data_IF_555088561105
#
_entry.id   IF_555088561105
#
_cell.length_a   1.000
_cell.length_b   1.000
_cell.length_c   1.000
_cell.angle_alpha   90.00
_cell.angle_beta   90.00
_cell.angle_gamma   90.00
#
_symmetry.space_group_name_H-M   'P 1'
#
loop_
_entity.id
_entity.type
_entity.pdbx_description
1 polymer ?
#
# COMPACT_ATOMS: atom_id res chain seq x y z
N UNK A 1 -14.38 0.48 20.51
CA UNK A 1 -14.33 1.22 19.38
C UNK A 1 -13.98 0.98 18.25
N UNK A 2 -14.72 1.15 16.97
CA UNK A 2 -14.29 0.84 15.52
C UNK A 2 -14.83 1.72 14.56
N UNK A 3 -14.66 1.66 13.60
CA UNK A 3 -14.46 2.52 12.26
C UNK A 3 -16.04 3.25 12.14
N UNK A 4 -16.59 1.92 12.42
CA UNK A 4 -18.08 2.84 12.14
C UNK A 4 -18.71 3.71 13.18
N UNK A 5 -18.55 3.85 14.48
CA UNK A 5 -18.65 4.34 15.23
C UNK A 5 -18.60 6.01 14.78
N UNK A 6 -17.33 6.24 13.88
CA UNK A 6 -17.19 7.07 12.92
C UNK A 6 -17.80 8.36 12.21
N UNK A 7 -18.94 6.85 11.67
CA UNK A 7 -19.40 7.36 10.72
C UNK A 7 -20.55 8.04 10.63
N UNK A 8 -21.14 8.60 11.72
CA UNK A 8 -22.32 10.05 12.03
C UNK A 8 -21.37 11.11 11.87
N UNK A 9 -20.50 11.54 11.91
CA UNK A 9 -19.61 12.48 12.01
C UNK A 9 -18.70 12.71 10.40
N UNK A 10 -19.17 12.05 9.29
CA UNK A 10 -18.07 11.72 7.98
C UNK A 10 -19.36 12.56 7.56
N UNK A 11 -18.77 13.44 6.75
CA UNK A 11 -19.37 14.62 5.52
C UNK A 11 -19.82 13.57 4.47
N UNK A 12 -19.46 12.31 4.35
CA UNK A 12 -20.49 11.79 3.12
C UNK A 12 -20.55 9.99 3.66
N UNK A 13 -21.96 9.74 3.28
CA UNK A 13 -21.96 7.83 3.40
C UNK A 13 -20.99 7.21 3.02
N UNK A 14 -20.61 6.24 3.78
CA UNK A 14 -19.84 5.25 3.83
C UNK A 14 -20.00 4.02 4.54
N UNK A 15 -19.80 2.71 3.36
CA UNK A 15 -20.02 1.83 4.40
C UNK A 15 -18.55 0.35 4.53
N UNK A 16 -19.10 0.78 5.78
CA UNK A 16 -17.52 -0.38 5.79
C UNK A 16 -17.77 -1.55 6.58
N UNK A 17 -17.21 -2.34 6.43
CA UNK A 17 -17.11 -4.33 6.57
C UNK A 17 -15.88 -4.52 6.63
N UNK A 18 -15.81 -6.18 7.90
CA UNK A 18 -14.94 -7.20 7.62
C UNK A 18 -15.55 -7.47 6.59
N UNK A 19 -14.54 -8.24 5.04
CA UNK A 19 -15.18 -8.64 4.37
C UNK A 19 -13.70 -9.95 4.08
N UNK A 20 -13.70 -11.00 3.03
CA UNK A 20 -12.77 -11.96 2.92
C UNK A 20 -12.29 -11.60 1.62
N UNK A 21 -11.03 -12.45 0.89
CA UNK A 21 -10.65 -12.09 -0.49
C UNK A 21 -11.24 -12.07 -1.42
N UNK A 22 -12.78 -12.91 -1.06
CA UNK A 22 -13.84 -13.19 -2.05
C UNK A 22 -14.27 -11.50 -2.54
N UNK A 23 -14.42 -10.69 -1.87
CA UNK A 23 -14.80 -9.36 -2.18
C UNK A 23 -13.92 -8.69 -2.79
N UNK A 24 -13.01 -8.87 -3.30
CA UNK A 24 -11.72 -8.05 -3.80
C UNK A 24 -12.50 -8.30 -5.62
N UNK A 25 -12.98 -8.90 -5.56
CA UNK A 25 -13.44 -8.97 -6.95
C UNK A 25 -13.78 -7.90 -7.71
N UNK A 26 -15.06 -7.23 -7.05
CA UNK A 26 -15.45 -5.77 -7.71
C UNK A 26 -14.45 -4.81 -7.15
N UNK A 27 -13.82 -4.70 -6.44
CA UNK A 27 -12.82 -3.65 -5.67
C UNK A 27 -11.97 -3.14 -6.93
N UNK A 28 -12.01 -1.94 -6.85
CA UNK A 28 -11.44 -0.79 -7.84
C UNK A 28 -9.64 -0.67 -7.39
N UNK A 29 -9.25 -0.75 -5.67
CA UNK A 29 -8.35 -0.97 -4.81
C UNK A 29 -8.23 -1.95 -4.06
N UNK A 30 -6.43 -2.38 -4.04
CA UNK A 30 -6.66 -3.45 -2.90
C UNK A 30 -5.36 -2.90 -2.24
N UNK A 31 -5.32 -2.18 -0.94
CA UNK A 31 -4.01 -1.94 -0.35
C UNK A 31 -3.65 -2.91 0.33
N UNK A 32 -2.32 -3.43 0.24
CA UNK A 32 -1.72 -4.55 1.50
C UNK A 32 -0.81 -3.58 1.99
N UNK A 33 -1.37 -3.47 3.70
CA UNK A 33 -0.70 -3.21 4.79
C UNK A 33 -0.04 -4.18 5.71
N UNK A 34 -0.25 -5.60 5.23
CA UNK A 34 -0.11 -6.97 6.21
C UNK A 34 1.48 -7.10 5.76
N UNK A 35 1.93 -7.65 6.91
CA UNK A 35 2.89 -7.84 6.97
C UNK A 35 3.59 -8.40 8.37
N UNK A 36 4.99 -9.14 8.59
CA UNK A 36 5.32 -9.19 9.82
C UNK A 36 6.48 -8.38 10.20
N UNK A 37 6.78 -7.93 11.79
CA UNK A 37 7.39 -6.73 12.31
C UNK A 37 8.97 -7.69 12.53
N UNK A 38 9.73 -6.62 12.09
CA UNK A 38 11.23 -7.37 12.33
C UNK A 38 11.03 -7.99 13.63
N UNK A 39 11.49 -9.13 14.04
CA UNK A 39 11.99 -9.03 15.42
C UNK A 39 14.02 -8.83 15.12
N UNK A 40 14.06 -8.18 16.24
CA UNK A 40 15.30 -7.43 16.89
C UNK A 40 16.61 -8.50 16.46
N UNK A 41 16.03 -10.22 16.92
CA UNK A 41 17.40 -11.11 16.82
C UNK A 41 17.62 -11.98 15.20
N UNK A 42 16.44 -11.49 14.20
CA UNK A 42 16.12 -12.11 12.71
C UNK A 42 16.97 -11.37 12.18
N UNK A 43 17.71 -11.90 11.05
CA UNK A 43 18.05 -11.53 10.08
C UNK A 43 17.09 -10.68 9.12
N UNK A 44 17.89 -9.70 8.17
CA UNK A 44 16.68 -8.81 7.69
C UNK A 44 16.11 -9.50 6.37
N UNK A 45 17.12 -10.30 5.85
CA UNK A 45 16.85 -11.38 4.50
C UNK A 45 15.74 -12.18 5.17
N UNK A 46 16.02 -13.07 6.44
CA UNK A 46 14.61 -14.08 6.86
C UNK A 46 13.40 -13.17 6.65
N UNK A 47 13.04 -11.77 6.88
CA UNK A 47 12.19 -11.04 7.07
C UNK A 47 11.32 -11.08 5.59
N UNK A 48 12.33 -10.80 4.71
CA UNK A 48 11.96 -10.34 3.17
C UNK A 48 11.80 -11.85 2.94
N UNK A 49 11.88 -12.99 3.27
CA UNK A 49 11.87 -14.41 2.80
C UNK A 49 9.86 -14.52 3.44
N UNK A 50 10.62 -14.37 4.51
CA UNK A 50 8.29 -14.51 5.09
C UNK A 50 7.54 -13.67 4.77
N UNK A 51 7.65 -12.20 4.81
CA UNK A 51 6.66 -11.61 4.18
C UNK A 51 6.98 -11.79 2.56
N UNK A 52 7.69 -12.15 1.93
CA UNK A 52 7.23 -12.47 0.25
C UNK A 52 6.64 -14.04 0.41
N UNK A 53 6.80 -14.70 1.17
CA UNK A 53 5.85 -15.82 1.33
C UNK A 53 4.33 -15.65 1.72
N UNK A 54 4.16 -14.40 2.40
CA UNK A 54 3.17 -14.43 2.90
C UNK A 54 1.85 -13.48 1.74
N UNK A 55 2.79 -12.95 1.31
CA UNK A 55 2.07 -11.46 0.19
C UNK A 55 1.74 -12.37 -0.83
N UNK A 56 2.97 -13.34 -1.45
CA UNK A 56 2.28 -14.84 -2.33
C UNK A 56 0.72 -15.50 -2.01
N UNK A 57 0.85 -15.61 -1.08
CA UNK A 57 -0.31 -16.53 -0.44
C UNK A 57 -1.66 -15.20 -0.99
N UNK A 58 -1.51 -14.31 -0.62
CA UNK A 58 -2.68 -13.05 -0.36
C UNK A 58 -2.52 -12.78 -1.49
N UNK A 59 -1.79 -12.39 -2.72
CA UNK A 59 -1.88 -11.79 -4.18
C UNK A 59 -2.62 -12.96 -4.94
N UNK A 60 -2.34 -14.16 -4.56
CA UNK A 60 -3.07 -15.58 -5.49
C UNK A 60 -4.24 -15.59 -4.96
N UNK A 61 -4.66 -15.29 -3.70
CA UNK A 61 -6.09 -15.51 -2.85
C UNK A 61 -6.89 -14.52 -3.40
N UNK A 62 -6.27 -13.26 -3.78
CA UNK A 62 -7.31 -12.25 -3.82
C UNK A 62 -7.14 -11.47 -5.94
N UNK A 63 -6.00 -12.42 -6.26
CA UNK A 63 -6.02 -12.86 -8.47
C UNK A 63 -7.06 -13.64 -8.64
N UNK A 64 -7.22 -15.23 -7.73
CA UNK A 64 -8.43 -16.33 -7.70
C UNK A 64 -10.05 -15.70 -7.56
N UNK A 65 -10.02 -14.79 -6.90
CA UNK A 65 -11.33 -13.81 -7.12
C UNK A 65 -12.31 -13.05 -8.13
N UNK A 66 -10.84 -12.80 -9.18
CA UNK A 66 -11.42 -12.44 -10.31
C UNK A 66 -10.83 -10.84 -9.86
N UNK A 67 -9.92 -10.23 -9.17
CA UNK A 67 -9.57 -8.75 -9.00
C UNK A 67 -9.03 -8.40 -10.60
N UNK A 68 -9.20 -7.25 -10.74
CA UNK A 68 -8.67 -6.55 -12.19
C UNK A 68 -8.52 -4.82 -11.91
N UNK A 69 -8.62 -4.62 -10.80
CA UNK A 69 -8.30 -3.48 -10.30
C UNK A 69 -6.54 -2.84 -10.13
N UNK A 70 -6.55 -2.17 -8.75
CA UNK A 70 -5.05 -1.29 -8.64
C UNK A 70 -4.39 -1.86 -7.33
N UNK A 71 -3.21 -2.31 -7.28
CA UNK A 71 -2.45 -2.63 -5.84
C UNK A 71 -2.27 -1.40 -5.27
N UNK A 72 -1.91 -1.02 -4.18
CA UNK A 72 -1.50 -0.40 -3.14
C UNK A 72 -0.36 -0.83 -2.06
N UNK A 73 0.76 -0.80 -2.25
CA UNK A 73 1.55 -1.61 -1.25
C UNK A 73 2.35 -0.79 -0.34
N UNK A 74 2.20 -1.18 0.83
CA UNK A 74 2.25 -0.15 1.93
C UNK A 74 3.63 -0.50 3.13
N UNK A 75 3.29 -1.84 2.67
CA UNK A 75 4.28 -2.79 4.21
C UNK A 75 6.03 -2.69 3.56
N UNK A 76 6.45 -2.53 4.67
CA UNK A 76 8.13 -2.57 4.13
C UNK A 76 8.71 -3.74 4.69
N UNK A 77 9.73 -4.43 3.74
CA UNK A 77 10.43 -2.93 2.65
C UNK A 77 9.71 -3.02 1.32
N UNK A 78 9.15 -1.79 0.99
CA UNK A 78 7.90 -1.37 0.24
C UNK A 78 8.90 -2.01 -1.32
N UNK A 79 9.79 -1.35 -1.96
CA UNK A 79 10.58 -1.43 -2.95
C UNK A 79 10.32 -3.01 -3.37
N UNK A 80 11.05 -4.18 -2.55
CA UNK A 80 10.96 -5.30 -2.87
C UNK A 80 9.60 -5.98 -2.46
N UNK A 81 9.02 -6.06 -1.45
CA UNK A 81 7.17 -6.42 -1.57
C UNK A 81 6.16 -6.11 -2.83
N UNK A 82 6.50 -4.65 -4.02
CA UNK A 82 5.76 -3.80 -4.42
C UNK A 82 6.17 -5.12 -6.06
N UNK A 83 7.50 -5.30 -5.75
CA UNK A 83 8.05 -6.13 -7.07
C UNK A 83 7.75 -8.02 -7.34
N UNK A 84 7.54 -7.51 -5.91
CA UNK A 84 7.01 -9.25 -5.43
C UNK A 84 5.32 -9.38 -5.83
N UNK A 85 4.33 -8.50 -5.70
CA UNK A 85 3.24 -7.87 -6.07
C UNK A 85 3.23 -8.26 -7.49
N UNK A 86 3.66 -7.30 -8.14
CA UNK A 86 3.83 -6.99 -9.72
C UNK A 86 3.78 -8.53 -10.40
N UNK A 87 5.30 -8.84 -9.53
CA UNK A 87 5.41 -10.92 -10.35
C UNK A 87 4.26 -11.40 -10.39
N UNK A 88 4.37 -11.63 -9.26
CA UNK A 88 2.78 -12.83 -8.56
C UNK A 88 0.98 -12.58 -9.27
N UNK A 89 1.00 -10.88 -9.30
CA UNK A 89 -0.37 -10.83 -9.71
C UNK A 89 -0.41 -10.88 -11.88
N UNK A 90 0.53 -10.60 -12.08
CA UNK A 90 0.60 -10.81 -13.66
C UNK A 90 0.03 -9.46 -14.35
N UNK A 91 0.00 -8.74 -13.08
CA UNK A 91 -0.66 -7.02 -13.98
C UNK A 91 0.01 -6.53 -14.56
N UNK A 92 -0.25 -5.16 -15.43
CA UNK A 92 0.68 -4.06 -15.93
C UNK A 92 1.38 -3.56 -14.82
N UNK A 93 2.44 -3.15 -14.59
CA UNK A 93 3.36 -2.69 -13.86
C UNK A 93 2.84 -1.35 -13.24
N UNK A 94 2.20 -0.33 -14.27
CA UNK A 94 1.41 0.63 -14.06
C UNK A 94 0.33 0.27 -12.93
N UNK A 95 -0.22 -0.79 -12.73
CA UNK A 95 -0.79 -1.13 -11.42
C UNK A 95 -0.82 -1.15 -10.12
N UNK A 96 0.83 -2.21 -10.21
CA UNK A 96 1.06 -1.80 -9.09
C UNK A 96 2.19 -0.60 -8.39
N UNK A 97 1.14 0.59 -7.41
CA UNK A 97 1.64 1.24 -7.15
C UNK A 97 2.09 1.51 -5.54
N UNK A 98 3.38 2.26 -5.18
CA UNK A 98 3.89 2.13 -4.27
C UNK A 98 3.36 3.59 -3.47
N UNK A 99 2.91 3.72 -2.02
CA UNK A 99 3.25 5.12 -1.63
C UNK A 99 4.35 5.80 -1.37
N UNK A 100 4.39 7.03 -2.36
CA UNK A 100 5.48 8.11 -2.46
C UNK A 100 6.56 8.17 -1.08
N UNK A 101 7.17 8.17 -1.15
CA UNK A 101 8.55 8.00 -0.15
C UNK A 101 8.88 9.61 1.15
N UNK A 102 7.11 10.54 0.63
CA UNK A 102 6.98 11.96 1.37
C UNK A 102 6.29 11.62 3.08
N UNK A 103 6.75 10.52 3.37
CA UNK A 103 6.23 10.57 4.85
C UNK A 103 7.42 9.88 6.10
N UNK A 104 8.68 10.06 5.52
CA UNK A 104 9.47 10.14 6.82
C UNK A 104 8.80 11.61 7.96
N UNK A 105 8.27 11.17 8.90
CA UNK A 105 7.70 12.19 9.86
C UNK A 105 8.62 12.65 10.58
N UNK A 106 9.25 14.36 10.68
CA UNK A 106 10.17 15.07 11.03
C UNK A 106 10.43 14.29 12.45
N UNK A 107 9.68 13.73 13.52
CA UNK A 107 9.93 13.14 14.69
C UNK A 107 11.27 12.32 14.60
N UNK A 108 11.01 11.35 13.00
CA UNK A 108 12.48 10.12 12.74
C UNK A 108 13.51 10.90 12.36
N UNK A 109 13.87 12.26 12.31
CA UNK A 109 14.97 12.95 12.20
C UNK A 109 15.65 13.33 13.29
N UNK A 110 17.11 12.92 13.22
CA UNK A 110 17.74 13.80 14.26
C UNK A 110 17.11 15.46 14.66
N UNK A 111 17.30 15.57 15.71
CA UNK A 111 16.94 17.27 15.60
C UNK A 111 18.26 17.83 15.36
N UNK A 112 17.45 19.13 14.43
CA UNK A 112 18.35 20.13 13.48
C UNK A 112 18.90 19.51 12.47
N UNK A 113 18.37 18.31 11.75
CA UNK A 113 18.40 18.40 10.15
C UNK A 113 17.60 19.22 9.65
N UNK A 114 17.84 19.95 8.54
CA UNK A 114 17.25 20.61 7.80
C UNK A 114 16.57 19.88 6.47
N UNK A 115 15.09 19.76 5.78
CA UNK A 115 15.11 18.71 4.78
C UNK A 115 16.14 19.46 3.88
N UNK A 116 17.12 18.95 3.32
CA UNK A 116 17.28 19.24 2.20
C UNK A 116 16.66 20.08 0.94
N UNK A 117 16.59 20.96 0.78
CA UNK A 117 15.52 21.66 -0.13
C UNK A 117 14.93 21.28 -1.81
N UNK A 118 15.01 19.90 -1.55
CA UNK A 118 14.96 19.29 -2.50
C UNK A 118 13.37 18.73 -2.86
N UNK A 119 12.92 18.38 -1.25
CA UNK A 119 11.80 17.93 -1.46
C UNK A 119 10.20 18.55 -1.67
N UNK A 120 10.51 19.87 -2.77
CA UNK A 120 9.76 20.60 -3.45
C UNK A 120 9.47 20.22 -4.74
N UNK A 121 9.71 19.14 -5.85
CA UNK A 121 9.05 18.68 -7.20
C UNK A 121 9.12 16.91 -6.95
N UNK A 122 7.61 16.29 -6.47
CA UNK A 122 6.96 15.66 -8.05
C UNK A 122 6.62 16.43 -8.80
N UNK A 123 7.19 16.41 -9.96
CA UNK A 123 6.06 16.61 -10.96
C UNK A 123 4.81 16.04 -11.23
N UNK A 124 4.28 17.27 -11.55
CA UNK A 124 2.40 16.76 -11.95
C UNK A 124 2.88 15.46 -12.62
N UNK A 125 2.06 14.43 -12.36
CA UNK A 125 1.63 13.10 -13.31
C UNK A 125 0.66 13.94 -14.04
N UNK A 126 1.12 14.56 -15.56
CA UNK A 126 0.07 15.02 -16.23
C UNK A 126 -0.68 14.75 -16.89
N UNK A 127 -2.08 15.51 -15.97
CA UNK A 127 -3.27 14.81 -16.35
C UNK A 127 -3.51 14.38 -17.76
N UNK A 128 -3.62 13.30 -18.37
CA UNK A 128 -4.26 12.51 -19.48
C UNK A 128 -5.13 11.62 -19.04
N UNK A 129 -6.34 12.09 -18.52
CA UNK A 129 -8.09 10.82 -18.37
C UNK A 129 -8.34 9.78 -17.21
N UNK A 130 -7.71 10.34 -15.75
CA UNK A 130 -7.52 10.12 -14.12
C UNK A 130 -8.07 11.35 -13.38
N UNK A 131 -9.91 11.35 -13.91
CA UNK A 131 -9.66 12.52 -13.05
C UNK A 131 -9.64 12.46 -11.48
N UNK A 132 -8.30 11.78 -10.73
CA UNK A 132 -7.65 12.00 -9.16
C UNK A 132 -6.94 13.12 -9.03
N UNK A 133 -7.59 14.39 -8.52
CA UNK A 133 -6.65 15.54 -7.74
C UNK A 133 -6.24 15.08 -6.66
N UNK A 134 -5.12 15.11 -6.50
CA UNK A 134 -4.57 14.68 -5.33
C UNK A 134 -4.17 16.27 -4.67
N UNK A 135 -5.07 16.30 -3.30
CA UNK A 135 -4.76 17.51 -2.70
C UNK A 135 -3.96 16.52 -1.31
#
# INVERSE_FOLDING_TARGET
MGLNDGLPFAGSPMTIRTGDDSDCKDADVVVLTAGVNQDPEESRWDLVEKNTRIFESIIDSVMKSGFNGIFIVATNPVDVLSYVTWKYSGLPPERVIVPAPYWIPPASLPAGTSLPGGYAHCAPISSANTGIRSC
#
